data_IF_201171870278
#
_entry.id   IF_201171870278
#
_cell.length_a   1.000
_cell.length_b   1.000
_cell.length_c   1.000
_cell.angle_alpha   90.00
_cell.angle_beta   90.00
_cell.angle_gamma   90.00
#
_symmetry.space_group_name_H-M   'P 1'
#
loop_
_entity.id
_entity.type
_entity.pdbx_description
1 polymer ?
#
# COMPACT_ATOMS: atom_id res chain seq x y z
N UNK A 1 1.08 -24.37 -14.41
CA UNK A 1 1.03 -23.58 -15.37
C UNK A 1 1.42 -22.37 -14.92
N UNK A 2 1.53 -21.61 -13.76
CA UNK A 2 1.76 -20.36 -13.30
C UNK A 2 2.58 -19.67 -12.55
N UNK A 3 3.76 -20.53 -12.45
CA UNK A 3 5.33 -20.18 -11.83
C UNK A 3 5.78 -19.03 -12.49
N UNK A 4 5.61 -18.33 -13.99
CA UNK A 4 5.84 -16.83 -13.34
C UNK A 4 4.53 -15.98 -13.15
N UNK A 5 3.29 -16.24 -13.29
CA UNK A 5 2.20 -15.56 -12.80
C UNK A 5 3.06 -14.53 -11.61
N UNK A 6 3.34 -14.63 -10.48
CA UNK A 6 3.43 -13.78 -9.47
C UNK A 6 4.45 -12.84 -9.94
N UNK A 7 5.93 -13.33 -10.66
CA UNK A 7 6.62 -12.16 -11.48
C UNK A 7 6.05 -11.23 -12.35
N UNK A 8 4.82 -11.97 -12.99
CA UNK A 8 4.29 -11.26 -13.98
C UNK A 8 3.57 -10.11 -13.04
N UNK A 9 2.50 -10.51 -12.17
CA UNK A 9 1.67 -9.62 -11.51
C UNK A 9 3.05 -8.28 -11.04
N UNK A 10 3.99 -8.21 -9.94
CA UNK A 10 5.09 -8.01 -9.94
C UNK A 10 5.64 -6.43 -10.81
N UNK A 11 5.76 -7.08 -12.27
CA UNK A 11 6.09 -6.54 -13.39
C UNK A 11 5.32 -5.74 -13.65
N UNK A 12 3.89 -5.81 -13.67
CA UNK A 12 2.44 -5.21 -14.04
C UNK A 12 2.20 -3.83 -12.88
N UNK A 13 2.60 -4.41 -11.88
CA UNK A 13 3.01 -3.07 -11.02
C UNK A 13 4.19 -2.35 -10.79
N UNK A 14 5.08 -2.86 -11.79
CA UNK A 14 6.44 -2.20 -11.82
C UNK A 14 6.17 -0.80 -12.97
N UNK A 15 5.25 -1.42 -13.95
CA UNK A 15 4.96 -0.36 -14.98
C UNK A 15 4.13 1.11 -14.54
N UNK A 16 2.92 0.95 -14.29
CA UNK A 16 2.54 2.47 -13.40
C UNK A 16 4.15 3.05 -12.40
N UNK A 17 4.79 2.38 -11.56
CA UNK A 17 5.50 2.85 -11.00
C UNK A 17 6.63 3.85 -11.45
N UNK A 18 7.35 2.95 -12.88
CA UNK A 18 7.78 3.40 -13.74
C UNK A 18 7.69 4.96 -14.29
N UNK A 19 6.21 4.93 -15.13
CA UNK A 19 5.68 5.81 -15.66
C UNK A 19 5.37 6.95 -14.90
N UNK A 20 5.55 7.01 -13.49
CA UNK A 20 4.97 7.75 -12.11
C UNK A 20 6.62 8.50 -11.64
N UNK A 21 7.41 7.93 -12.18
CA UNK A 21 8.36 7.98 -11.53
C UNK A 21 9.50 8.62 -12.68
N UNK A 22 8.96 8.66 -14.15
CA UNK A 22 9.84 9.26 -15.06
C UNK A 22 8.86 10.71 -15.40
N UNK A 23 7.29 10.58 -15.36
CA UNK A 23 6.56 11.57 -15.84
C UNK A 23 6.53 12.52 -14.43
N UNK A 24 6.69 12.46 -13.41
CA UNK A 24 6.56 13.22 -12.33
C UNK A 24 7.73 13.13 -11.13
N UNK A 25 8.56 13.94 -12.12
CA UNK A 25 10.09 14.12 -11.31
C UNK A 25 10.13 14.46 -10.16
N UNK A 26 9.12 15.86 -9.88
CA UNK A 26 8.31 16.04 -8.69
C UNK A 26 8.42 15.30 -7.22
N UNK A 27 8.00 14.46 -7.68
CA UNK A 27 7.58 13.18 -6.43
C UNK A 27 8.36 12.43 -6.37
N UNK A 28 9.60 12.12 -7.32
CA UNK A 28 10.73 10.81 -6.81
C UNK A 28 11.21 11.17 -5.37
N UNK A 29 11.41 11.53 -5.08
CA UNK A 29 11.81 11.38 -3.59
C UNK A 29 11.08 10.80 -2.33
N UNK A 30 9.77 11.43 -2.66
CA UNK A 30 8.58 10.27 -1.97
C UNK A 30 8.22 8.76 -2.16
N UNK A 31 8.15 9.31 -3.80
CA UNK A 31 8.32 7.52 -3.83
C UNK A 31 9.15 6.63 -4.02
N UNK A 32 10.73 6.85 -3.91
CA UNK A 32 11.39 6.38 -3.04
C UNK A 32 11.31 6.03 -2.14
N UNK A 33 11.70 6.68 -0.85
CA UNK A 33 11.41 6.87 0.32
C UNK A 33 10.02 6.11 0.41
N UNK A 34 8.96 6.36 0.45
CA UNK A 34 7.99 4.97 0.15
C UNK A 34 7.88 4.13 -0.37
N UNK A 35 8.92 3.11 -1.43
CA UNK A 35 9.43 1.75 -2.26
C UNK A 35 10.27 1.42 -1.06
N UNK A 36 11.23 2.14 -0.72
CA UNK A 36 12.21 1.62 0.01
C UNK A 36 11.50 1.36 1.80
N UNK A 37 10.67 2.07 1.88
CA UNK A 37 10.16 1.68 3.61
C UNK A 37 9.56 0.47 3.48
N UNK A 38 8.60 0.53 2.47
CA UNK A 38 7.17 -0.28 2.13
C UNK A 38 8.24 -1.65 1.93
N UNK A 39 8.89 -1.94 1.22
CA UNK A 39 9.58 -3.18 0.72
C UNK A 39 10.43 -3.47 1.72
N UNK A 40 10.50 -3.33 2.87
CA UNK A 40 11.00 -3.98 4.17
C UNK A 40 9.71 -5.39 4.59
N UNK A 41 8.78 -4.65 4.61
CA UNK A 41 7.44 -5.32 4.51
C UNK A 41 7.47 -6.52 3.94
N UNK A 42 8.23 -6.53 2.87
CA UNK A 42 8.04 -7.48 1.82
C UNK A 42 8.60 -9.17 2.76
N UNK A 43 9.10 -8.74 4.07
CA UNK A 43 9.28 -9.62 4.76
C UNK A 43 8.28 -10.30 5.71
N UNK A 44 7.47 -9.83 5.84
CA UNK A 44 5.94 -10.23 6.15
C UNK A 44 5.38 -11.39 5.45
N UNK A 45 5.78 -11.72 4.20
CA UNK A 45 5.19 -12.83 3.66
C UNK A 45 5.65 -13.74 4.50
N UNK A 46 6.69 -14.04 5.23
CA UNK A 46 6.99 -14.66 6.24
C UNK A 46 5.29 -15.19 6.99
N UNK A 47 4.44 -14.07 7.41
CA UNK A 47 3.53 -14.59 8.31
C UNK A 47 2.41 -14.66 7.48
N UNK A 48 2.42 -14.14 6.23
CA UNK A 48 1.02 -14.55 5.40
C UNK A 48 1.20 -15.67 4.35
N UNK A 49 1.84 -16.01 3.84
CA UNK A 49 2.21 -17.38 3.21
C UNK A 49 1.44 -18.41 3.71
N UNK A 50 0.56 -18.81 2.97
CA UNK A 50 -0.40 -20.11 3.42
C UNK A 50 -1.27 -19.82 4.36
N UNK A 51 -1.35 -18.44 4.58
CA UNK A 51 -2.37 -17.98 5.73
C UNK A 51 -4.17 -17.40 5.20
N UNK A 52 -3.78 -17.33 4.05
CA UNK A 52 -5.21 -16.75 2.84
C UNK A 52 -4.98 -16.81 1.52
N UNK A 53 -3.74 -16.80 1.50
CA UNK A 53 -2.08 -16.97 0.16
C UNK A 53 -1.53 -17.76 -0.52
N UNK A 54 -1.19 -17.83 -1.33
CA UNK A 54 0.06 -18.93 -1.52
C UNK A 54 0.69 -18.65 -3.26
N UNK A 55 1.16 -17.68 -3.44
CA UNK A 55 2.10 -17.79 -3.86
C UNK A 55 3.10 -18.26 -4.85
N UNK A 56 3.28 -18.67 -5.83
CA UNK A 56 4.55 -19.29 -6.71
C UNK A 56 5.48 -18.28 -6.85
N UNK A 57 7.06 -19.08 -5.93
CA UNK A 57 8.34 -17.88 -5.79
C UNK A 57 8.84 -18.47 -7.61
N UNK A 58 9.81 -17.15 -8.54
CA UNK A 58 10.63 -17.90 -9.30
C UNK A 58 11.98 -17.98 -8.63
N UNK A 59 12.35 -17.04 -7.66
CA UNK A 59 13.55 -16.40 -6.79
C UNK A 59 13.34 -16.64 -5.80
N UNK A 60 13.33 -17.80 -4.92
CA UNK A 60 12.97 -18.18 -3.40
C UNK A 60 14.60 -17.94 -2.72
N UNK A 61 14.03 -17.64 -1.41
CA UNK A 61 15.31 -17.20 -0.29
C UNK A 61 15.40 -18.32 0.26
N UNK A 62 16.21 -19.59 -0.17
CA UNK A 62 16.77 -20.86 -0.41
C UNK A 62 15.77 -21.64 0.27
N UNK A 63 15.40 -22.41 1.82
CA UNK A 63 13.76 -22.95 1.73
C UNK A 63 13.15 -22.13 2.48
N UNK A 64 13.25 -20.97 2.62
CA UNK A 64 12.07 -19.61 2.89
C UNK A 64 10.81 -19.27 2.01
N UNK A 65 9.51 -19.23 2.88
CA UNK A 65 8.32 -19.45 1.92
C UNK A 65 8.49 -17.43 1.49
N UNK A 66 9.39 -17.23 0.98
CA UNK A 66 9.50 -15.74 0.85
C UNK A 66 10.68 -15.91 -0.74
N UNK A 67 10.25 -15.07 -1.60
CA UNK A 67 11.17 -14.19 -2.43
C UNK A 67 11.43 -13.44 -3.07
N UNK A 68 11.97 -12.84 -3.90
CA UNK A 68 12.49 -11.37 -4.27
C UNK A 68 11.62 -10.77 -5.00
N UNK A 69 10.23 -11.24 -5.51
CA UNK A 69 9.11 -11.09 -5.98
C UNK A 69 8.66 -10.12 -4.78
N UNK A 70 8.44 -10.71 -3.91
CA UNK A 70 7.86 -9.73 -2.58
C UNK A 70 8.24 -8.58 -2.08
N UNK A 71 9.57 -8.97 -1.87
CA UNK A 71 10.27 -7.59 -2.13
C UNK A 71 9.89 -6.36 -3.19
N UNK A 72 9.87 -6.79 -4.26
CA UNK A 72 9.62 -5.93 -5.18
C UNK A 72 8.31 -5.46 -5.60
N UNK A 73 7.35 -6.45 -4.99
CA UNK A 73 6.16 -6.19 -4.90
C UNK A 73 5.49 -4.78 -3.90
N UNK A 74 6.31 -5.30 -2.81
CA UNK A 74 6.43 -4.13 -1.60
C UNK A 74 6.52 -2.84 -1.96
N UNK A 75 7.52 -2.90 -2.96
CA UNK A 75 8.71 -1.53 -3.55
C UNK A 75 7.89 -1.02 -4.23
N UNK A 76 7.07 -1.41 -5.67
CA UNK A 76 6.30 -1.01 -6.27
C UNK A 76 4.92 -0.41 -5.56
N UNK A 77 3.97 -1.71 -4.96
CA UNK A 77 2.82 -0.35 -4.86
C UNK A 77 3.30 0.40 -3.62
N UNK A 78 4.48 0.32 -2.80
CA UNK A 78 4.48 0.96 -1.55
C UNK A 78 4.93 2.51 -1.94
N UNK A 79 5.88 2.71 -3.29
CA UNK A 79 5.94 3.92 -3.78
C UNK A 79 4.62 4.69 -4.70
N UNK A 80 3.98 3.63 -5.24
CA UNK A 80 2.37 4.21 -6.01
C UNK A 80 1.55 4.80 -4.64
N UNK A 81 1.18 3.97 -3.18
CA UNK A 81 0.67 4.59 -2.64
C UNK A 81 0.60 5.82 -1.85
N UNK A 82 2.18 5.71 -1.98
CA UNK A 82 2.58 7.28 -1.32
C UNK A 82 2.23 8.34 -1.97
N UNK A 83 1.63 8.06 -3.36
CA UNK A 83 2.38 9.35 -4.24
C UNK A 83 1.13 9.21 -5.28
N UNK A 84 -0.11 8.77 -5.04
CA UNK A 84 -1.17 8.53 -6.14
C UNK A 84 -2.46 9.23 -5.96
N UNK A 85 -2.31 9.84 -4.68
CA UNK A 85 -3.16 11.35 -5.18
C UNK A 85 -2.38 12.72 -5.62
N UNK A 86 -1.38 12.49 -5.23
CA UNK A 86 -0.50 13.74 -5.97
C UNK A 86 -0.06 13.52 -7.01
N UNK A 87 -0.24 12.63 -7.93
CA UNK A 87 0.03 12.02 -9.27
C UNK A 87 -0.83 12.69 -10.32
N UNK A 88 -2.66 11.98 -9.51
CA UNK A 88 -3.63 12.59 -10.38
C UNK A 88 -4.04 14.12 -10.16
N UNK A 89 -4.09 14.57 -8.61
CA UNK A 89 -4.82 16.09 -8.42
C UNK A 89 -3.77 16.65 -7.95
N UNK A 90 -2.90 16.56 -7.28
CA UNK A 90 -1.55 17.84 -6.60
C UNK A 90 -0.46 18.22 -8.28
N UNK A 91 -0.43 19.38 -8.09
CA UNK A 91 0.10 20.26 -8.58
C UNK A 91 1.54 20.14 -8.68
N UNK A 92 2.54 19.94 -9.49
CA UNK A 92 4.20 20.17 -8.91
C UNK A 92 5.09 21.17 -7.74
N UNK A 93 3.97 21.90 -7.19
CA UNK A 93 4.23 22.52 -6.24
C UNK A 93 3.59 22.92 -4.88
N UNK A 94 3.21 21.91 -4.53
CA UNK A 94 2.23 21.57 -3.07
C UNK A 94 2.94 21.85 -2.06
N UNK A 95 4.05 21.30 -2.27
CA UNK A 95 4.70 20.80 -0.74
C UNK A 95 5.82 21.94 0.01
N UNK A 96 5.83 22.85 -0.63
CA UNK A 96 6.75 24.35 -0.21
C UNK A 96 6.05 24.97 0.78
N UNK A 97 5.25 24.96 1.50
CA UNK A 97 4.88 25.74 2.45
C UNK A 97 5.48 24.40 3.57
N UNK A 98 6.91 25.11 3.73
CA UNK A 98 7.29 24.47 5.50
C UNK A 98 7.08 25.13 6.58
N UNK A 99 5.81 24.29 7.45
CA UNK A 99 4.86 24.97 8.45
C UNK A 99 5.96 25.28 9.62
N UNK A 100 7.17 24.47 9.67
CA UNK A 100 7.53 24.58 11.06
C UNK A 100 9.06 24.35 11.20
N UNK A 101 10.15 24.56 12.33
CA UNK A 101 10.98 25.19 12.01
C UNK A 101 11.34 23.66 12.71
N UNK A 102 10.71 22.49 13.01
CA UNK A 102 11.24 21.37 13.63
C UNK A 102 10.38 20.42 13.30
N UNK A 103 10.68 19.15 12.92
CA UNK A 103 9.99 17.44 12.59
C UNK A 103 9.79 17.10 14.01
N UNK A 104 8.55 16.65 14.04
CA UNK A 104 7.72 16.01 15.40
C UNK A 104 8.05 14.95 14.74
N UNK A 105 9.08 14.05 14.83
CA UNK A 105 8.80 12.44 14.27
C UNK A 105 8.18 11.61 15.43
N UNK A 106 7.70 12.38 16.45
CA UNK A 106 6.32 11.29 17.35
C UNK A 106 5.37 10.85 16.94
N UNK A 107 4.72 11.49 16.25
CA UNK A 107 3.66 11.27 15.04
C UNK A 107 3.93 9.97 14.39
N UNK A 108 4.50 10.24 13.31
CA UNK A 108 4.57 9.24 12.60
C UNK A 108 5.47 8.03 12.94
N UNK A 109 6.18 7.96 14.09
CA UNK A 109 6.34 6.64 15.16
C UNK A 109 5.12 5.80 15.66
N UNK A 110 4.67 6.87 16.36
CA UNK A 110 2.96 6.31 17.02
C UNK A 110 1.93 5.64 16.14
N UNK A 111 1.72 6.90 15.15
CA UNK A 111 0.68 5.86 13.92
C UNK A 111 1.29 5.01 13.63
N UNK A 112 2.72 4.52 13.31
CA UNK A 112 3.35 2.83 12.77
C UNK A 112 3.27 2.26 14.18
N UNK A 113 3.66 2.25 15.10
CA UNK A 113 4.00 1.48 16.31
C UNK A 113 2.25 1.21 16.37
N UNK A 114 1.23 1.68 17.21
CA UNK A 114 -0.05 1.40 16.64
C UNK A 114 -1.19 0.69 15.97
N UNK A 115 -0.90 0.98 14.89
CA UNK A 115 -0.61 -0.60 13.43
C UNK A 115 0.34 -1.36 13.67
N UNK A 116 1.15 -1.26 13.79
CA UNK A 116 1.99 -2.61 14.59
C UNK A 116 1.43 -3.30 15.26
N UNK A 117 1.14 -2.86 16.71
CA UNK A 117 0.59 -3.35 17.82
C UNK A 117 -1.02 -3.92 17.60
N UNK A 118 -1.92 -3.89 16.43
CA UNK A 118 -2.93 -4.50 16.32
C UNK A 118 -2.57 -5.51 15.48
N UNK A 119 -1.56 -6.42 15.10
CA UNK A 119 -1.48 -7.64 15.38
C UNK A 119 -1.48 -8.68 16.48
N UNK A 120 -0.42 -8.41 17.35
CA UNK A 120 -0.58 -9.18 18.16
C UNK A 120 -1.95 -8.80 19.26
N UNK A 121 -2.59 -7.67 19.38
CA UNK A 121 -3.08 -7.54 20.20
C UNK A 121 -4.58 -8.09 19.85
N UNK A 122 -5.30 -8.36 18.09
CA UNK A 122 -6.12 -8.99 18.02
C UNK A 122 -5.74 -10.15 18.11
N UNK A 123 -4.45 -10.55 17.95
CA UNK A 123 -4.34 -11.97 18.12
C UNK A 123 -4.69 -12.50 19.32
N UNK A 124 -4.42 -11.72 20.33
CA UNK A 124 -4.48 -12.34 21.89
C UNK A 124 -5.80 -12.31 21.96
N UNK A 125 -6.85 -11.59 21.82
CA UNK A 125 -8.05 -11.82 21.28
C UNK A 125 -8.78 -13.20 20.54
N UNK A 126 -8.25 -13.86 20.01
CA UNK A 126 -8.34 -15.04 19.12
C UNK A 126 -9.21 -14.79 17.77
N UNK A 127 -8.75 -13.49 17.50
CA UNK A 127 -8.74 -13.47 15.75
C UNK A 127 -7.43 -13.51 14.82
N UNK A 128 -7.62 -14.74 14.38
CA UNK A 128 -6.18 -15.45 13.41
C UNK A 128 -6.14 -15.02 12.23
N UNK A 129 -7.44 -14.26 11.63
CA UNK A 129 -6.89 -13.89 9.70
C UNK A 129 -6.17 -12.66 9.87
N UNK A 130 -5.08 -13.31 9.28
CA UNK A 130 -4.02 -12.01 8.88
C UNK A 130 -4.42 -11.09 8.05
N UNK A 131 -5.03 -11.44 7.02
CA UNK A 131 -5.79 -10.52 5.45
C UNK A 131 -6.42 -8.96 6.48
N UNK A 132 -7.42 -9.45 7.47
CA UNK A 132 -8.03 -8.39 8.43
C UNK A 132 -7.45 -7.56 9.39
N UNK A 133 -6.52 -8.69 10.03
CA UNK A 133 -5.98 -8.16 11.09
C UNK A 133 -5.07 -6.77 10.51
N UNK A 134 -4.08 -7.17 9.45
CA UNK A 134 -3.30 -6.49 8.60
C UNK A 134 -4.06 -5.20 7.86
N UNK A 135 -5.50 -5.72 7.29
CA UNK A 135 -6.13 -4.32 7.24
C UNK A 135 -6.49 -3.36 8.29
N UNK A 136 -6.48 -3.97 9.49
CA UNK A 136 -6.91 -2.80 9.99
C UNK A 136 -5.96 -2.35 10.95
N UNK A 137 -4.51 -3.11 11.41
CA UNK A 137 -3.59 -2.12 10.87
C UNK A 137 -3.26 -1.09 10.73
N UNK A 138 -3.06 -1.29 9.29
CA UNK A 138 -2.84 0.22 7.93
C UNK A 138 -4.18 1.07 8.36
N UNK A 139 -5.49 0.52 8.53
CA UNK A 139 -6.38 1.63 8.80
C UNK A 139 -6.39 2.54 10.19
N UNK A 140 -5.62 1.90 11.26
CA UNK A 140 -4.97 1.89 12.38
C UNK A 140 -4.60 3.75 12.28
N UNK A 141 -2.90 3.49 11.47
CA UNK A 141 -1.99 4.03 11.22
C UNK A 141 -2.71 5.19 9.94
N UNK A 142 -3.90 5.31 9.05
CA UNK A 142 -4.54 5.91 8.25
C UNK A 142 -5.34 7.05 9.50
N UNK A 143 -6.00 6.13 10.37
CA UNK A 143 -6.79 7.05 11.50
C UNK A 143 -5.95 7.78 12.13
N UNK A 144 -5.07 8.00 12.38
CA UNK A 144 -4.24 8.01 13.43
C UNK A 144 -3.42 9.21 12.58
N UNK A 145 -2.77 9.27 11.31
CA UNK A 145 -2.47 10.46 10.73
C UNK A 145 -3.45 11.21 10.47
N UNK A 146 -4.97 11.16 9.84
CA UNK A 146 -6.06 12.16 9.75
C UNK A 146 -6.02 12.78 10.79
N UNK A 147 -6.23 12.06 12.34
CA UNK A 147 -6.77 12.25 13.17
C UNK A 147 -5.50 13.79 14.02
N UNK A 148 -4.45 13.47 14.00
CA UNK A 148 -3.16 14.93 14.09
C UNK A 148 -2.88 15.45 12.44
N UNK A 149 -3.35 14.84 11.60
CA UNK A 149 -3.51 15.94 10.71
C UNK A 149 -4.79 16.13 9.65
N UNK A 150 -6.08 16.48 10.04
CA UNK A 150 -6.85 16.33 9.62
C UNK A 150 -7.26 17.44 7.73
N UNK A 151 -5.94 18.85 7.54
CA UNK A 151 -5.99 18.83 6.28
C UNK A 151 -5.13 17.37 5.03
N UNK A 152 -5.22 16.90 5.61
CA UNK A 152 -4.88 15.60 4.55
C UNK A 152 -5.85 14.56 4.46
N UNK A 153 -6.98 14.68 5.30
CA UNK A 153 -8.20 13.61 5.39
C UNK A 153 -8.93 13.66 3.73
N UNK A 154 -8.98 14.61 3.13
CA UNK A 154 -8.70 14.36 1.64
C UNK A 154 -8.27 13.23 0.70
N UNK A 155 -6.73 13.93 0.80
CA UNK A 155 -5.86 13.41 0.02
C UNK A 155 -5.73 11.78 0.24
N UNK A 156 -5.85 11.87 1.81
CA UNK A 156 -5.71 10.45 2.02
C UNK A 156 -6.45 9.24 1.92
N UNK A 157 -7.96 9.99 1.71
CA UNK A 157 -8.80 8.58 1.35
C UNK A 157 -8.99 8.85 -0.29
N UNK A 158 -8.75 10.16 -0.95
CA UNK A 158 -8.92 9.46 -2.19
C UNK A 158 -7.36 8.78 -2.68
N UNK A 159 -6.32 8.76 -1.63
CA UNK A 159 -4.74 8.20 -2.25
C UNK A 159 -5.66 6.55 -2.23
N UNK A 160 -6.58 6.42 -1.33
CA UNK A 160 -7.01 4.71 -0.66
C UNK A 160 -7.61 4.14 -1.74
N UNK A 161 -8.45 5.14 -2.56
CA UNK A 161 -9.87 4.75 -3.56
C UNK A 161 -9.20 4.53 -4.37
N UNK A 162 -7.46 5.40 -5.21
CA UNK A 162 -7.13 5.11 -5.79
C UNK A 162 -6.21 4.10 -6.11
N UNK A 163 -5.31 3.82 -4.79
CA UNK A 163 -4.50 2.54 -4.99
C UNK A 163 -5.70 1.51 -4.74
N UNK A 164 -6.72 1.04 -4.36
CA UNK A 164 -7.46 -0.17 -4.07
C UNK A 164 -8.20 0.05 -5.82
N UNK A 165 -8.23 0.79 -6.40
CA UNK A 165 -9.21 1.02 -7.79
C UNK A 165 -7.64 0.66 -8.67
N UNK A 166 -6.61 1.14 -8.73
CA UNK A 166 -5.83 0.84 -9.72
C UNK A 166 -5.26 -0.61 -9.64
N UNK A 167 -5.15 -1.00 -8.27
CA UNK A 167 -4.42 -2.49 -8.07
C UNK A 167 -5.62 -3.69 -8.65
N UNK A 168 -6.82 -3.45 -7.89
CA UNK A 168 -7.98 -4.15 -8.73
C UNK A 168 -7.73 -4.36 -10.25
N UNK A 169 -7.68 -2.98 -11.30
CA UNK A 169 -7.71 -3.08 -12.76
C UNK A 169 -6.58 -4.22 -13.05
N UNK A 170 -5.49 -3.73 -12.52
CA UNK A 170 -4.03 -4.62 -12.89
C UNK A 170 -4.48 -6.28 -12.30
N UNK A 171 -5.11 -6.29 -11.22
CA UNK A 171 -5.51 -8.06 -10.99
C UNK A 171 -6.44 -8.54 -11.81
N UNK A 172 -7.62 -7.94 -12.35
CA UNK A 172 -8.19 -8.29 -13.49
C UNK A 172 -7.58 -8.56 -14.80
N UNK A 173 -6.58 -7.66 -14.96
CA UNK A 173 -6.02 -7.82 -16.92
C UNK A 173 -4.68 -9.27 -16.26
N UNK A 174 -4.11 -9.21 -15.26
CA UNK A 174 -3.38 -10.32 -14.50
C UNK A 174 -4.30 -11.38 -14.61
N UNK A 175 -5.72 -11.90 -14.10
CA UNK A 175 -6.14 -12.86 -13.72
C UNK A 175 -6.80 -13.02 -15.37
N UNK A 176 -6.90 -12.47 -16.13
CA UNK A 176 -7.75 -12.36 -17.50
C UNK A 176 -6.16 -13.34 -18.34
N UNK A 177 -4.57 -13.00 -17.75
CA UNK A 177 -4.02 -13.94 -18.53
C UNK A 177 -3.43 -14.77 -17.86
N UNK A 178 -3.99 -15.25 -16.77
CA UNK A 178 -3.68 -16.80 -15.64
C UNK A 178 -5.09 -16.90 -15.22
N UNK A 179 -5.96 -17.52 -16.39
CA UNK A 179 -7.46 -18.11 -15.81
C UNK A 179 -7.26 -18.99 -14.83
N UNK A 180 -7.93 -18.93 -13.57
CA UNK A 180 -8.09 -19.90 -12.61
C UNK A 180 -7.41 -19.31 -11.42
N UNK A 181 -6.32 -18.41 -11.60
CA UNK A 181 -5.17 -18.29 -10.78
C UNK A 181 -5.88 -17.80 -9.47
N UNK A 182 -6.54 -17.26 -9.30
CA UNK A 182 -7.32 -16.73 -8.09
C UNK A 182 -7.75 -17.83 -7.47
N UNK A 183 -8.57 -18.88 -7.79
CA UNK A 183 -9.23 -19.92 -7.16
C UNK A 183 -7.64 -20.88 -6.87
N UNK A 184 -7.00 -21.04 -7.51
CA UNK A 184 -5.46 -21.86 -7.02
C UNK A 184 -4.78 -21.02 -5.76
N UNK A 185 -4.75 -20.03 -5.84
CA UNK A 185 -3.48 -19.60 -4.14
C UNK A 185 -4.19 -18.60 -3.81
N UNK A 186 -5.46 -18.74 -3.84
CA UNK A 186 -6.41 -17.72 -2.38
C UNK A 186 -7.02 -18.89 -1.63
N UNK A 187 -6.61 -19.18 -0.89
CA UNK A 187 -7.60 -20.04 0.12
C UNK A 187 -9.25 -19.21 0.58
N UNK A 188 -10.08 -19.45 -0.73
CA UNK A 188 -11.34 -18.55 -0.37
C UNK A 188 -12.09 -18.72 0.74
N UNK A 189 -12.23 -20.28 1.06
CA UNK A 189 -12.81 -20.77 2.58
C UNK A 189 -12.57 -19.81 3.78
N UNK A 190 -11.48 -19.13 3.82
CA UNK A 190 -10.75 -18.15 4.33
C UNK A 190 -11.59 -17.04 4.67
N UNK A 191 -11.71 -16.53 3.27
CA UNK A 191 -12.11 -15.19 2.81
C UNK A 191 -13.59 -15.40 3.07
N UNK A 192 -14.66 -13.93 3.07
CA UNK A 192 -15.98 -13.65 2.94
C UNK A 192 -16.90 -14.39 1.73
N UNK A 193 -16.32 -14.88 0.61
CA UNK A 193 -17.18 -15.00 -0.48
C UNK A 193 -16.90 -14.25 -1.81
N UNK A 194 -16.85 -12.93 -1.41
CA UNK A 194 -17.81 -11.72 -1.89
C UNK A 194 -16.40 -11.97 -3.36
N UNK A 195 -16.47 -11.80 -4.04
CA UNK A 195 -15.72 -11.22 -5.48
C UNK A 195 -16.01 -10.99 -6.80
N UNK A 196 -15.75 -9.65 -6.64
CA UNK A 196 -16.30 -8.55 -7.54
C UNK A 196 -14.90 -8.96 -8.70
N UNK A 197 -15.94 -9.09 -10.13
CA UNK A 197 -15.24 -9.88 -11.31
C UNK A 197 -13.86 -10.77 -11.22
N UNK A 198 -14.23 -11.76 -10.28
CA UNK A 198 -13.33 -12.54 -9.40
C UNK A 198 -11.89 -12.71 -8.58
N UNK A 199 -12.04 -11.28 -8.33
CA UNK A 199 -11.19 -10.96 -6.99
C UNK A 199 -11.86 -10.87 -5.77
N UNK A 200 -10.90 -11.18 -4.49
CA UNK A 200 -11.47 -11.13 -3.65
C UNK A 200 -11.52 -10.10 -2.82
N UNK A 201 -12.68 -9.04 -2.04
CA UNK A 201 -13.48 -8.27 -1.48
C UNK A 201 -11.98 -7.92 -0.56
N UNK A 202 -11.39 -8.63 -0.04
CA UNK A 202 -10.13 -8.13 1.00
C UNK A 202 -9.01 -8.20 0.46
N UNK A 203 -8.60 -8.56 -1.17
CA UNK A 203 -7.33 -7.84 -1.23
C UNK A 203 -7.85 -6.51 -1.22
N UNK A 204 -8.99 -6.11 -2.27
CA UNK A 204 -9.12 -4.43 -2.47
C UNK A 204 -9.30 -3.01 -1.17
N UNK A 205 -9.91 -4.10 0.15
CA UNK A 205 -10.11 -3.60 1.24
C UNK A 205 -8.24 -3.54 1.84
N UNK A 206 -7.64 -4.46 1.77
CA UNK A 206 -6.12 -4.29 2.00
C UNK A 206 -5.48 -3.23 0.85
N UNK A 207 -5.68 -3.56 0.24
CA UNK A 207 -4.98 -2.20 -0.52
C UNK A 207 -5.73 -0.79 -0.53
N UNK A 208 -6.52 -0.64 -0.18
CA UNK A 208 -7.13 0.33 0.15
C UNK A 208 -6.61 0.90 1.62
N UNK A 209 -6.97 0.14 2.57
CA UNK A 209 -6.33 0.41 3.78
C UNK A 209 -4.76 0.66 3.52
N UNK A 210 -3.86 0.08 3.31
CA UNK A 210 -2.42 0.61 2.50
C UNK A 210 -2.27 1.96 2.17
N UNK A 211 -3.49 2.28 0.87
CA UNK A 211 -3.57 3.66 0.34
C UNK A 211 -3.89 4.48 1.47
N UNK A 212 -4.70 4.33 2.25
CA UNK A 212 -5.14 5.03 3.79
C UNK A 212 -3.98 5.47 4.43
N UNK A 213 -2.95 4.27 5.43
CA UNK A 213 -2.00 4.48 5.77
C UNK A 213 -1.29 5.07 5.50
N UNK A 214 -0.54 5.10 3.69
CA UNK A 214 0.26 5.99 3.13
C UNK A 214 0.10 7.16 2.57
N UNK A 215 -0.46 7.41 2.22
CA UNK A 215 -0.79 8.40 1.17
C UNK A 215 -1.23 9.80 2.04
N UNK A 216 -0.68 10.12 3.24
CA UNK A 216 -0.23 11.55 3.58
C UNK A 216 0.68 11.39 4.70
N UNK A 217 1.19 9.85 4.51
CA UNK A 217 2.36 9.80 5.44
C UNK A 217 3.60 10.55 5.14
N UNK A 218 4.50 10.58 4.07
CA UNK A 218 5.49 11.27 3.84
C UNK A 218 5.01 13.00 4.16
N UNK A 219 3.80 13.67 4.04
CA UNK A 219 3.46 15.00 4.58
C UNK A 219 3.46 14.83 6.10
N UNK A 220 3.31 14.07 6.71
CA UNK A 220 3.14 13.61 8.33
C UNK A 220 4.70 13.72 8.74
N UNK A 221 5.77 12.98 8.00
CA UNK A 221 6.94 12.61 8.27
C UNK A 221 7.87 14.43 8.21
N UNK A 222 7.35 14.87 7.24
CA UNK A 222 8.50 16.25 6.65
C UNK A 222 7.32 17.72 7.00
N UNK A 223 6.72 17.49 7.73
CA UNK A 223 5.02 18.21 7.96
C UNK A 223 4.84 19.66 6.56
N UNK A 224 4.71 18.67 5.99
CA UNK A 224 4.75 19.25 4.48
C UNK A 224 2.62 19.45 4.14
N UNK A 225 2.39 20.74 4.04
CA UNK A 225 1.10 20.81 3.77
C UNK A 225 0.92 20.73 2.20
N UNK A 226 -0.52 20.55 1.66
CA UNK A 226 -0.79 21.26 0.20
C UNK A 226 -0.91 22.64 0.23
N UNK A 227 -0.66 22.90 -0.57
CA UNK A 227 -1.01 24.23 -1.38
C UNK A 227 -2.64 24.39 -1.87
N UNK A 228 -3.49 25.12 -1.30
CA UNK A 228 -4.88 25.30 -1.25
C UNK A 228 -4.41 26.06 -2.55
N UNK A 229 -4.91 25.45 -3.60
CA UNK A 229 -5.35 26.50 -5.45
C UNK A 229 -6.03 28.18 -4.84
N UNK A 230 -6.51 27.94 -3.94
CA UNK A 230 -7.23 29.16 -3.64
C UNK A 230 -7.17 30.30 -3.24
N UNK A 231 -5.49 30.22 -2.20
CA UNK A 231 -4.72 31.13 -1.74
C UNK A 231 -3.98 31.86 -3.19
N UNK A 232 -4.97 33.00 -3.47
CA UNK A 232 -4.33 34.33 -4.25
C UNK A 232 -3.33 34.38 -3.69
N UNK A 233 -2.17 34.33 -4.45
CA UNK A 233 -0.88 34.96 -3.79
C UNK A 233 -0.98 36.53 -3.39
N UNK A 234 -1.24 36.80 -2.89
CA UNK A 234 -1.45 38.39 -1.87
C UNK A 234 -0.05 39.01 -2.21
#
# INVERSE_FOLDING_TARGET
MHSYAYLILVLMLGVPWTVFFILRRDLRKEMLWGSCFVSIFGLTELIFYGEYWKPEFLIQFGNYKIGIEDILLCFFYGGISFVLYQVFFAKRHTHKSKVLKRKNFSMPILAVISGLIVYPFLYALGFSNIIYISSIGLCVIGVITIAFRRDLLRGVFLNALLTSLMIFVIMIIWSLIFPGIINEWWELDKLSGIQPLGIPIEELLWYFSLGLAFGGFYELINELRYKNPTARSK
#
